data_IF_303474126643
#
_entry.id   IF_303474126643
#
_cell.length_a   1.000
_cell.length_b   1.000
_cell.length_c   1.000
_cell.angle_alpha   90.00
_cell.angle_beta   90.00
_cell.angle_gamma   90.00
#
_symmetry.space_group_name_H-M   'P 1'
#
loop_
_entity.id
_entity.type
_entity.pdbx_description
1 polymer ?
#
# COMPACT_ATOMS: atom_id res chain seq x y z
N UNK A 1 -3.94 2.69 17.09
CA UNK A 1 -5.12 2.72 16.62
C UNK A 1 -5.51 1.50 15.55
N UNK A 2 -5.76 0.16 15.78
CA UNK A 2 -6.33 -0.71 15.24
C UNK A 2 -6.95 0.00 14.44
N UNK A 3 -7.34 -0.09 13.22
CA UNK A 3 -8.66 -0.19 12.97
C UNK A 3 -9.13 -1.50 12.92
N UNK A 4 -10.24 -1.85 13.88
CA UNK A 4 -11.01 -2.84 13.99
C UNK A 4 -11.65 -3.07 12.41
N UNK A 5 -11.13 -4.07 12.06
CA UNK A 5 -11.82 -4.67 10.67
C UNK A 5 -13.05 -5.49 10.97
N UNK A 6 -13.99 -4.27 11.03
CA UNK A 6 -15.39 -5.06 11.39
C UNK A 6 -15.47 -6.53 11.19
N UNK A 7 -15.44 -6.98 12.13
CA UNK A 7 -15.90 -8.66 12.14
C UNK A 7 -17.36 -8.60 12.02
N UNK A 8 -17.41 -10.11 11.49
CA UNK A 8 -19.35 -10.48 11.07
C UNK A 8 -19.90 -10.43 12.54
N UNK A 9 -21.32 -9.13 12.41
CA UNK A 9 -21.98 -9.36 13.32
C UNK A 9 -23.37 -9.71 12.45
N UNK A 10 -24.25 -9.59 13.52
CA UNK A 10 -25.77 -10.48 13.35
C UNK A 10 -25.93 -9.49 12.17
N UNK A 11 -26.08 -8.34 12.22
CA UNK A 11 -26.39 -6.93 11.09
C UNK A 11 -25.86 -7.75 9.86
N UNK A 12 -24.56 -7.43 9.59
CA UNK A 12 -23.50 -8.44 8.09
C UNK A 12 -24.58 -9.45 7.88
N UNK A 13 -24.30 -10.58 8.47
CA UNK A 13 -25.07 -11.89 8.28
C UNK A 13 -26.67 -11.54 7.90
N UNK A 14 -27.19 -10.62 8.64
CA UNK A 14 -28.71 -10.88 8.31
C UNK A 14 -29.02 -9.89 6.83
N UNK A 15 -27.76 -8.53 6.35
CA UNK A 15 -27.74 -8.19 4.95
C UNK A 15 -27.83 -8.88 4.21
N UNK A 16 -26.47 -9.86 4.08
CA UNK A 16 -26.29 -11.00 3.00
C UNK A 16 -27.56 -12.25 3.34
N UNK A 17 -28.03 -12.63 4.14
CA UNK A 17 -29.40 -13.34 3.69
C UNK A 17 -30.35 -12.79 2.93
N UNK A 18 -31.07 -11.21 3.39
CA UNK A 18 -31.55 -10.78 2.71
C UNK A 18 -31.19 -10.41 1.67
N UNK A 19 -30.16 -9.92 1.09
CA UNK A 19 -29.35 -10.06 -0.32
C UNK A 19 -29.93 -11.84 -1.25
N UNK A 20 -29.24 -12.42 -0.70
CA UNK A 20 -29.36 -13.74 -0.98
C UNK A 20 -31.48 -13.95 -1.67
N UNK A 21 -32.08 -13.54 -0.53
CA UNK A 21 -33.82 -13.53 -1.16
C UNK A 21 -33.92 -12.88 -2.18
N UNK A 22 -33.28 -11.15 -2.15
CA UNK A 22 -33.60 -10.24 -2.98
C UNK A 22 -33.62 -11.03 -4.54
N UNK A 23 -32.74 -11.90 -4.24
CA UNK A 23 -31.90 -12.62 -5.66
C UNK A 23 -32.72 -13.47 -6.34
N UNK A 24 -33.72 -14.01 -5.19
CA UNK A 24 -34.01 -15.31 -5.00
C UNK A 24 -33.58 -16.10 -5.50
N UNK A 25 -32.81 -16.78 -4.36
CA UNK A 25 -32.07 -17.74 -3.94
C UNK A 25 -32.32 -18.82 -3.41
N UNK A 26 -32.52 -19.77 -3.29
CA UNK A 26 -33.21 -20.99 -2.59
C UNK A 26 -32.23 -21.48 -1.62
N UNK A 27 -32.64 -21.81 -0.64
CA UNK A 27 -32.09 -21.97 1.11
C UNK A 27 -31.91 -23.54 1.00
N UNK A 28 -30.84 -24.41 0.86
CA UNK A 28 -31.05 -25.96 0.74
C UNK A 28 -31.56 -26.84 1.74
N UNK A 29 -31.93 -26.37 2.71
CA UNK A 29 -32.24 -27.04 4.26
C UNK A 29 -33.37 -26.21 4.35
N UNK A 30 -34.94 -26.90 4.91
CA UNK A 30 -36.32 -26.14 4.93
C UNK A 30 -36.15 -26.11 6.58
N UNK A 31 -35.48 -25.20 6.91
CA UNK A 31 -35.24 -24.46 8.24
C UNK A 31 -35.82 -23.75 8.29
N UNK A 32 -36.53 -22.89 10.01
CA UNK A 32 -36.67 -21.64 9.86
C UNK A 32 -35.47 -20.67 9.89
N UNK A 33 -36.13 -19.32 9.44
CA UNK A 33 -34.67 -18.05 9.26
C UNK A 33 -34.13 -17.92 9.91
N UNK A 34 -34.76 -17.83 10.96
CA UNK A 34 -33.93 -17.91 12.55
C UNK A 34 -33.39 -18.48 13.14
N UNK A 35 -33.25 -19.85 12.67
CA UNK A 35 -31.96 -21.08 12.63
C UNK A 35 -30.98 -20.94 11.85
N UNK A 36 -31.33 -20.40 10.44
CA UNK A 36 -30.01 -20.01 9.51
C UNK A 36 -29.29 -18.71 10.41
N UNK A 37 -29.64 -17.71 10.60
CA UNK A 37 -28.74 -16.58 10.99
C UNK A 37 -28.10 -17.20 12.32
N UNK A 38 -28.60 -17.59 13.20
CA UNK A 38 -27.63 -18.28 14.16
C UNK A 38 -26.89 -19.04 13.50
N UNK A 39 -26.91 -20.37 12.77
CA UNK A 39 -26.34 -20.87 12.32
C UNK A 39 -24.88 -20.13 11.05
N UNK A 40 -25.26 -19.34 10.52
CA UNK A 40 -24.67 -18.49 9.48
C UNK A 40 -23.44 -17.76 10.67
N UNK A 41 -24.18 -17.01 11.77
CA UNK A 41 -23.04 -16.30 12.50
C UNK A 41 -21.69 -17.04 12.89
N UNK A 42 -22.02 -18.32 13.32
CA UNK A 42 -21.25 -19.32 13.98
C UNK A 42 -20.43 -19.31 13.33
N UNK A 43 -21.11 -19.96 12.07
CA UNK A 43 -19.67 -20.47 10.88
C UNK A 43 -18.74 -19.30 10.19
N UNK A 44 -19.49 -17.81 10.48
CA UNK A 44 -18.33 -16.64 9.75
C UNK A 44 -18.09 -16.01 11.32
N UNK A 45 -17.73 -16.19 12.48
CA UNK A 45 -17.23 -15.93 13.38
C UNK A 45 -16.07 -15.23 12.84
N UNK A 46 -15.44 -14.27 13.30
CA UNK A 46 -14.09 -13.95 13.26
C UNK A 46 -13.66 -13.56 11.75
N UNK A 47 -14.40 -13.69 10.71
CA UNK A 47 -14.03 -13.06 9.43
C UNK A 47 -14.55 -11.88 9.06
N UNK A 48 -13.97 -10.91 8.19
CA UNK A 48 -14.23 -9.52 8.09
C UNK A 48 -15.66 -9.34 7.05
N UNK A 49 -16.34 -8.64 8.10
CA UNK A 49 -17.63 -8.55 6.87
C UNK A 49 -17.51 -8.17 5.64
N UNK A 50 -16.55 -6.99 5.11
CA UNK A 50 -16.65 -6.45 4.08
C UNK A 50 -16.00 -8.18 2.74
N UNK A 51 -15.60 -8.78 3.60
CA UNK A 51 -15.33 -10.15 2.45
C UNK A 51 -16.77 -10.91 2.49
N UNK A 52 -17.18 -10.83 3.35
CA UNK A 52 -19.21 -11.63 3.40
C UNK A 52 -19.64 -11.06 2.02
N UNK A 53 -19.99 -9.68 2.69
CA UNK A 53 -20.42 -8.89 1.27
C UNK A 53 -20.09 -8.95 -0.19
N UNK A 54 -18.69 -8.92 -0.31
CA UNK A 54 -18.28 -9.44 -1.56
C UNK A 54 -18.27 -10.94 -2.19
N UNK A 55 -18.22 -11.76 -1.36
CA UNK A 55 -18.51 -13.17 -1.89
C UNK A 55 -20.24 -13.37 -2.36
N UNK A 56 -21.06 -12.65 -1.27
CA UNK A 56 -22.43 -12.73 -1.19
C UNK A 56 -22.96 -11.65 -2.83
N UNK A 57 -22.28 -11.15 -3.23
CA UNK A 57 -22.29 -10.26 -4.44
C UNK A 57 -21.73 -11.16 -6.04
N UNK A 58 -20.76 -11.43 -5.59
CA UNK A 58 -20.26 -12.56 -6.29
C UNK A 58 -20.90 -14.06 -6.58
N UNK A 59 -21.45 -14.49 -5.15
CA UNK A 59 -22.91 -15.25 -5.47
C UNK A 59 -23.92 -14.92 -6.46
N UNK A 60 -24.34 -13.80 -6.07
CA UNK A 60 -25.32 -13.48 -6.49
C UNK A 60 -25.47 -13.16 -8.16
N UNK A 61 -24.27 -12.84 -8.57
CA UNK A 61 -23.81 -12.23 -9.69
C UNK A 61 -23.03 -13.52 -10.49
N UNK A 62 -23.06 -15.06 -9.89
CA UNK A 62 -22.84 -16.01 -10.27
C UNK A 62 -21.49 -15.95 -10.92
N UNK A 63 -20.50 -15.39 -10.17
CA UNK A 63 -19.23 -15.45 -10.62
C UNK A 63 -18.06 -16.75 -9.75
N UNK A 64 -19.27 -17.54 -9.21
CA UNK A 64 -18.42 -18.88 -8.54
C UNK A 64 -19.30 -19.80 -9.09
N UNK A 65 -19.61 -19.93 -10.47
CA UNK A 65 -20.39 -20.77 -11.48
C UNK A 65 -19.09 -22.06 -11.87
N UNK A 66 -18.13 -21.32 -11.94
CA UNK A 66 -16.93 -22.48 -11.50
C UNK A 66 -16.98 -23.83 -11.13
N UNK A 67 -17.11 -23.57 -9.65
CA UNK A 67 -17.01 -24.06 -8.37
C UNK A 67 -17.89 -25.29 -8.08
N UNK A 68 -17.03 -26.14 -8.09
CA UNK A 68 -18.40 -27.68 -7.94
C UNK A 68 -19.63 -27.73 -6.85
N UNK A 69 -19.16 -27.15 -6.33
CA UNK A 69 -19.67 -27.03 -4.39
C UNK A 69 -20.75 -25.78 -4.84
N UNK A 70 -21.24 -24.91 -5.20
CA UNK A 70 -21.83 -23.86 -5.96
C UNK A 70 -22.70 -24.16 -6.53
N UNK A 71 -23.60 -24.28 -6.51
CA UNK A 71 -25.31 -24.77 -7.37
C UNK A 71 -25.50 -23.20 -7.56
N UNK A 72 -25.89 -23.17 -8.66
CA UNK A 72 -26.46 -21.34 -9.13
C UNK A 72 -27.65 -21.48 -8.63
N UNK A 73 -27.88 -20.05 -8.39
CA UNK A 73 -29.34 -19.79 -7.22
C UNK A 73 -29.64 -20.50 -6.03
N UNK A 74 -28.62 -21.31 -5.35
CA UNK A 74 -28.78 -22.09 -4.59
C UNK A 74 -28.01 -21.63 -3.51
N UNK A 75 -28.61 -20.99 -1.99
CA UNK A 75 -27.10 -20.52 -1.14
C UNK A 75 -26.44 -21.70 -0.46
N UNK A 76 -25.53 -21.31 -0.59
CA UNK A 76 -24.13 -21.93 -0.26
C UNK A 76 -24.00 -22.48 1.19
N UNK A 77 -23.99 -23.23 1.78
CA UNK A 77 -23.96 -23.94 2.67
C UNK A 77 -23.27 -22.87 3.88
N UNK A 78 -23.48 -22.89 5.44
CA UNK A 78 -23.04 -22.25 6.23
C UNK A 78 -21.13 -22.07 5.70
N UNK A 79 -20.57 -23.16 6.32
CA UNK A 79 -19.56 -24.25 5.85
C UNK A 79 -18.74 -23.45 4.94
N UNK A 80 -19.61 -23.84 3.45
CA UNK A 80 -19.20 -23.09 2.08
C UNK A 80 -18.67 -21.85 2.13
N UNK A 81 -19.50 -21.17 2.76
CA UNK A 81 -20.06 -19.53 2.71
C UNK A 81 -18.60 -19.25 3.08
N UNK A 82 -18.51 -19.26 4.46
CA UNK A 82 -17.12 -19.14 5.69
C UNK A 82 -16.37 -19.70 4.72
N UNK A 83 -15.57 -20.55 3.96
CA UNK A 83 -14.43 -21.08 3.36
C UNK A 83 -14.34 -20.03 2.06
N UNK A 84 -15.33 -19.76 1.51
CA UNK A 84 -15.18 -18.81 0.32
C UNK A 84 -14.89 -17.27 1.09
N UNK A 85 -15.54 -17.00 1.89
CA UNK A 85 -15.14 -15.69 2.63
C UNK A 85 -13.49 -15.62 3.02
N UNK A 86 -13.48 -16.56 3.88
CA UNK A 86 -12.04 -16.94 4.63
C UNK A 86 -11.29 -16.43 3.37
N UNK A 87 -10.85 -17.18 2.26
CA UNK A 87 -10.38 -17.20 1.07
C UNK A 87 -10.46 -15.95 0.21
N UNK A 88 -11.55 -15.27 0.53
CA UNK A 88 -11.29 -13.51 -0.34
C UNK A 88 -10.89 -12.93 0.91
N UNK A 89 -11.07 -13.08 2.30
CA UNK A 89 -9.74 -12.09 3.09
C UNK A 89 -8.44 -12.32 2.40
N UNK A 90 -7.94 -14.05 2.86
CA UNK A 90 -6.80 -14.17 2.14
C UNK A 90 -5.72 -13.69 1.11
N UNK A 91 -6.98 -13.65 0.11
CA UNK A 91 -6.20 -12.88 -0.92
C UNK A 91 -6.47 -11.19 -0.91
N UNK A 92 -6.63 -10.62 -0.58
CA UNK A 92 -6.94 -9.28 -0.27
C UNK A 92 -5.58 -9.32 0.88
N UNK A 93 -5.27 -9.69 2.09
CA UNK A 93 -4.18 -9.46 2.73
C UNK A 93 -2.96 -10.14 1.65
N UNK A 94 -2.66 -11.21 0.91
CA UNK A 94 -1.72 -11.41 0.14
C UNK A 94 -1.33 -9.90 -0.92
N UNK A 95 -2.65 -9.62 -1.67
CA UNK A 95 -2.32 -8.22 -1.91
C UNK A 95 -1.61 -7.08 -0.90
N UNK A 96 -2.36 -6.70 0.03
CA UNK A 96 -2.30 -5.51 0.82
C UNK A 96 -0.66 -5.70 1.27
N UNK A 97 0.07 -6.98 1.76
CA UNK A 97 1.58 -7.75 1.56
C UNK A 97 2.80 -7.25 0.62
N UNK A 98 2.14 -7.75 -0.51
CA UNK A 98 2.66 -7.14 -1.80
C UNK A 98 3.14 -5.37 -2.16
N UNK A 99 1.42 -4.85 -1.69
CA UNK A 99 1.60 -3.71 -1.90
C UNK A 99 2.42 -2.96 -1.10
N UNK A 100 2.87 -3.25 0.36
CA UNK A 100 3.23 -2.25 1.73
C UNK A 100 5.02 -3.04 1.16
N UNK A 101 5.10 -4.36 0.47
CA UNK A 101 6.29 -4.35 0.04
C UNK A 101 6.80 -3.41 -1.05
N UNK A 102 5.96 -3.30 -1.86
CA UNK A 102 6.24 -2.45 -3.18
C UNK A 102 6.62 -1.01 -2.80
N UNK A 103 5.83 -0.58 -1.71
CA UNK A 103 5.92 1.14 -1.10
C UNK A 103 6.90 1.34 -0.32
N UNK A 104 7.20 0.35 0.69
CA UNK A 104 8.47 0.22 1.30
C UNK A 104 10.17 0.69 0.05
N UNK A 105 10.04 -0.83 -0.77
CA UNK A 105 10.74 -0.23 -1.37
C UNK A 105 11.05 1.26 -2.28
N UNK A 106 9.92 1.62 -2.56
CA UNK A 106 9.97 3.05 -3.94
C UNK A 106 10.33 3.90 -2.40
N UNK A 107 10.06 3.56 -1.48
CA UNK A 107 11.01 5.00 -0.47
C UNK A 107 11.46 5.05 -0.27
N UNK A 108 12.40 3.39 0.03
CA UNK A 108 14.28 3.48 0.36
C UNK A 108 14.81 3.87 -1.00
N UNK A 109 14.39 3.69 -2.30
CA UNK A 109 14.94 3.99 -3.61
C UNK A 109 14.86 5.69 -3.45
N UNK A 110 13.66 6.47 -3.70
CA UNK A 110 13.89 7.46 -2.93
C UNK A 110 14.34 8.71 -1.99
N UNK A 111 14.49 7.97 -1.19
CA UNK A 111 15.57 8.12 0.20
C UNK A 111 17.04 8.31 -0.80
N UNK A 112 17.61 7.11 -0.99
CA UNK A 112 18.98 6.67 -1.52
C UNK A 112 18.91 7.84 -2.90
N UNK A 113 18.21 8.28 -3.74
CA UNK A 113 18.51 9.18 -5.17
C UNK A 113 18.45 10.45 -4.09
N UNK A 114 17.64 10.92 -2.96
CA UNK A 114 17.64 12.00 -2.32
C UNK A 114 19.52 12.53 -1.60
N UNK A 115 20.01 11.28 -0.95
CA UNK A 115 20.92 11.12 -0.23
C UNK A 115 21.88 11.65 -1.38
N UNK A 116 22.09 11.12 -2.31
CA UNK A 116 23.43 10.47 -3.17
C UNK A 116 23.18 12.19 -4.17
N UNK A 117 21.44 12.67 -4.10
CA UNK A 117 21.56 14.11 -4.95
C UNK A 117 22.44 15.26 -3.53
N UNK A 118 22.11 15.09 -2.65
CA UNK A 118 22.26 16.07 -1.83
C UNK A 118 23.76 16.21 -1.44
N UNK A 119 24.75 14.36 -1.67
CA UNK A 119 26.10 14.70 -1.81
C UNK A 119 26.49 15.45 -3.00
N UNK A 120 26.21 15.11 -3.53
CA UNK A 120 26.48 15.84 -5.25
C UNK A 120 26.58 17.19 -5.24
N UNK A 121 25.33 17.75 -4.52
CA UNK A 121 25.22 19.28 -3.97
C UNK A 121 26.34 20.10 -3.03
N UNK A 122 26.42 19.15 -2.32
CA UNK A 122 27.41 19.86 -1.22
C UNK A 122 29.16 19.61 -2.10
N UNK A 123 29.67 18.67 -2.55
CA UNK A 123 30.18 18.45 -3.72
C UNK A 123 30.84 19.71 -4.59
N UNK A 124 29.55 19.61 -5.38
CA UNK A 124 29.76 21.16 -5.93
C UNK A 124 30.01 22.44 -5.52
N UNK A 125 29.11 22.75 -4.03
CA UNK A 125 29.55 23.56 -3.16
C UNK A 125 31.14 24.02 -2.66
N UNK A 126 31.23 22.56 -1.96
CA UNK A 126 32.88 22.60 -2.02
C UNK A 126 33.88 23.05 -2.77
N UNK A 127 33.23 22.73 -4.39
CA UNK A 127 34.28 22.87 -5.79
C UNK A 127 34.03 24.52 -5.69
N UNK A 128 33.18 24.75 -5.49
CA UNK A 128 33.26 26.52 -5.99
C UNK A 128 33.61 27.28 -5.09
N UNK A 129 33.78 26.60 -4.00
CA UNK A 129 34.13 27.25 -2.16
C UNK A 129 36.18 27.45 -3.28
N UNK A 130 36.07 26.37 -3.21
CA UNK A 130 38.03 25.95 -3.61
C UNK A 130 38.35 26.53 -4.98
N UNK A 131 37.46 27.16 -5.82
CA UNK A 131 37.99 27.88 -7.08
C UNK A 131 37.55 29.52 -6.75
N UNK A 132 36.67 29.89 -5.91
CA UNK A 132 37.18 30.92 -5.48
C UNK A 132 38.08 31.40 -4.60
N UNK A 133 38.44 30.57 -3.76
CA UNK A 133 39.94 31.16 -2.95
C UNK A 133 41.28 31.25 -4.35
N UNK A 134 41.11 29.73 -4.78
CA UNK A 134 42.53 29.61 -5.97
C UNK A 134 42.48 31.37 -6.61
N UNK A 135 41.06 31.47 -6.79
CA UNK A 135 40.83 32.92 -7.97
C UNK A 135 41.93 34.15 -7.35
N UNK A 136 41.14 34.26 -5.70
CA UNK A 136 41.67 34.90 -5.27
C UNK A 136 43.35 35.21 -4.86
N UNK A 137 43.70 33.71 -4.62
CA UNK A 137 44.89 33.71 -4.21
C UNK A 137 45.88 34.11 -5.25
N UNK A 138 45.42 33.67 -6.62
CA UNK A 138 46.00 34.08 -8.08
C UNK A 138 45.96 35.53 -8.07
N UNK A 139 44.68 36.28 -7.82
CA UNK A 139 44.55 37.75 -7.89
C UNK A 139 46.23 38.31 -6.90
N UNK A 140 45.92 37.95 -6.03
CA UNK A 140 46.95 38.94 -5.02
C UNK A 140 48.70 38.44 -5.14
N UNK A 141 48.85 37.07 -5.81
CA UNK A 141 49.99 36.80 -6.38
C UNK A 141 50.45 37.76 -7.38
N UNK A 142 49.45 37.80 -8.45
CA UNK A 142 49.94 38.66 -9.56
C UNK A 142 49.85 40.36 -8.98
N UNK A 143 49.43 40.38 -7.93
CA UNK A 143 49.28 41.96 -7.65
C UNK A 143 50.74 42.59 -6.96
N UNK A 144 51.10 41.71 -5.83
CA UNK A 144 52.53 41.50 -5.15
C UNK A 144 53.55 41.71 -6.23
N UNK A 145 53.44 41.03 -7.17
CA UNK A 145 54.17 40.85 -8.27
C UNK A 145 54.56 41.92 -9.07
N UNK A 146 53.61 42.74 -9.24
CA UNK A 146 53.26 43.93 -9.83
C UNK A 146 53.80 45.07 -9.02
N UNK A 147 53.70 45.17 -7.74
CA UNK A 147 54.39 46.14 -6.59
C UNK A 147 55.78 45.79 -6.33
N UNK A 148 56.26 44.58 -6.70
CA UNK A 148 57.82 44.04 -6.38
C UNK A 148 58.48 44.31 -7.48
N UNK A 149 57.84 44.10 -8.91
CA UNK A 149 58.79 44.62 -10.07
C UNK A 149 58.37 46.18 -10.36
N UNK A 150 57.08 47.01 -10.00
CA UNK A 150 57.47 48.72 -9.82
C UNK A 150 58.55 49.16 -9.08
N UNK A 151 58.66 48.68 -7.67
CA UNK A 151 59.42 49.19 -6.91
C UNK A 151 61.40 48.41 -7.28
N UNK A 152 61.24 47.37 -7.42
CA UNK A 152 62.62 47.01 -8.64
C UNK A 152 63.02 48.13 -10.22
N UNK A 153 61.96 48.51 -10.27
CA UNK A 153 61.90 49.88 -11.25
C UNK A 153 62.48 51.06 -10.92
N UNK A 154 61.42 51.50 -10.18
CA UNK A 154 61.88 52.79 -8.93
C UNK A 154 63.37 52.44 -8.52
N UNK A 155 63.86 51.80 -7.79
CA UNK A 155 65.08 51.43 -7.00
C UNK A 155 66.04 51.62 -8.49
N UNK A 156 65.97 51.67 -9.40
CA UNK A 156 66.93 51.36 -10.28
C UNK A 156 66.74 52.81 -11.32
N UNK A 157 66.93 53.83 -11.16
CA UNK A 157 66.27 55.28 -11.67
C UNK A 157 67.08 56.04 -10.66
#
# INVERSE_FOLDING_TARGET
MKKDNPSIDRNAVHACISRFYKAFMSFPLKIPEEEYLDVYLHSLQGLPSWALQKVTDNLVFGMYSSNREILKGVVPLPSVLASLVRKEAEVFIGVLEVLKSRLGRLFEERSNILATRLDLVREEETREEREKERQEVGNLLRDYVRKRIGKQHEMAL
#
